data_IF_689024256610
#
_entry.id   IF_689024256610
#
_cell.length_a   1.000
_cell.length_b   1.000
_cell.length_c   1.000
_cell.angle_alpha   90.00
_cell.angle_beta   90.00
_cell.angle_gamma   90.00
#
_symmetry.space_group_name_H-M   'P 1'
#
loop_
_entity.id
_entity.type
_entity.pdbx_description
1 polymer ?
#
# COMPACT_ATOMS: atom_id res chain seq x y z
N UNK A 1 19.72 3.33 -3.94
CA UNK A 1 19.77 3.06 -2.22
C UNK A 1 19.10 1.85 -1.66
N UNK A 2 19.39 2.08 -0.12
CA UNK A 2 18.67 0.87 0.85
C UNK A 2 18.12 1.63 1.76
N UNK A 3 16.86 1.58 2.00
CA UNK A 3 16.22 1.99 3.06
C UNK A 3 15.33 1.30 3.82
N UNK A 4 15.68 1.21 5.29
CA UNK A 4 14.76 0.05 5.77
C UNK A 4 14.86 0.90 7.35
N UNK A 5 13.01 1.07 7.26
CA UNK A 5 12.34 1.98 8.93
C UNK A 5 11.64 0.71 9.22
N UNK A 6 11.31 1.08 10.76
CA UNK A 6 11.01 0.14 11.97
C UNK A 6 10.65 1.22 12.91
N UNK A 7 9.50 1.11 13.17
CA UNK A 7 8.76 1.79 14.17
C UNK A 7 7.38 1.32 15.25
N UNK A 8 6.92 1.72 16.30
CA UNK A 8 6.46 1.55 17.09
C UNK A 8 5.26 2.24 17.31
N UNK A 9 4.18 2.07 17.44
CA UNK A 9 3.19 3.48 18.03
C UNK A 9 2.68 2.91 19.46
N UNK A 10 1.82 4.05 20.38
CA UNK A 10 1.26 3.84 21.42
C UNK A 10 0.26 5.05 21.54
N UNK A 11 -0.93 5.07 21.67
CA UNK A 11 -1.78 5.71 21.21
C UNK A 11 -2.88 5.31 23.17
N UNK A 12 -2.79 6.20 23.66
CA UNK A 12 -2.76 5.82 25.71
C UNK A 12 -4.91 6.70 25.96
N UNK A 13 -5.62 6.36 24.96
CA UNK A 13 -6.60 6.32 24.76
C UNK A 13 -7.72 4.69 25.29
N UNK A 14 -8.83 5.09 24.90
CA UNK A 14 -9.58 3.48 25.66
C UNK A 14 -10.29 3.33 24.54
N UNK A 15 -10.58 2.46 24.11
CA UNK A 15 -11.23 1.40 23.33
C UNK A 15 -12.50 0.47 23.54
N UNK A 16 -13.03 0.12 23.09
CA UNK A 16 -14.09 -0.92 23.05
C UNK A 16 -13.52 -2.18 22.38
N UNK A 17 -13.61 -3.17 23.04
CA UNK A 17 -13.49 -4.87 22.28
C UNK A 17 -14.64 -4.89 21.27
N UNK A 18 -14.45 -5.19 20.23
CA UNK A 18 -15.16 -6.18 19.37
C UNK A 18 -15.76 -7.16 19.41
N UNK A 19 -14.84 -8.39 20.21
CA UNK A 19 -15.63 -9.39 20.88
C UNK A 19 -16.72 -9.25 22.27
N UNK A 20 -16.65 -8.24 22.55
CA UNK A 20 -17.80 -7.79 23.75
C UNK A 20 -17.29 -6.24 24.03
N UNK A 21 -18.23 -5.36 23.32
CA UNK A 21 -18.11 -3.74 23.27
C UNK A 21 -18.48 -3.59 25.08
N UNK A 22 -18.87 -3.78 25.76
CA UNK A 22 -18.62 -4.08 27.40
C UNK A 22 -17.20 -3.54 28.09
N UNK A 23 -16.41 -4.43 27.54
CA UNK A 23 -14.94 -4.30 28.04
C UNK A 23 -14.51 -3.28 27.13
N UNK A 24 -13.40 -2.60 28.13
CA UNK A 24 -12.83 -1.30 27.64
C UNK A 24 -11.31 -1.72 27.32
N UNK A 25 -10.30 -1.33 26.71
CA UNK A 25 -8.74 -1.66 26.73
C UNK A 25 -8.29 -0.11 26.79
N UNK A 26 -7.32 0.24 27.82
CA UNK A 26 -7.11 1.27 27.78
C UNK A 26 -5.59 1.04 27.07
N UNK A 27 -5.23 1.72 26.09
CA UNK A 27 -4.07 1.83 25.00
C UNK A 27 -4.71 1.34 23.74
N UNK A 28 -4.11 1.84 22.93
CA UNK A 28 -3.42 0.93 21.43
C UNK A 28 -2.17 1.01 20.95
N UNK A 29 -1.73 0.35 20.33
CA UNK A 29 -0.71 0.06 19.99
C UNK A 29 -0.26 -1.02 18.69
N UNK A 30 0.82 -0.22 18.08
CA UNK A 30 1.15 -1.64 16.27
C UNK A 30 2.37 -1.56 16.42
N UNK A 31 3.11 -1.82 14.98
CA UNK A 31 4.62 -1.22 14.98
C UNK A 31 4.43 -1.83 13.15
N UNK A 32 4.98 -0.93 12.68
CA UNK A 32 5.41 -1.20 11.35
C UNK A 32 6.76 -1.38 10.59
N UNK A 33 6.51 -1.57 9.41
CA UNK A 33 7.99 -1.77 8.30
C UNK A 33 7.77 -1.39 7.31
N UNK A 34 8.93 -0.46 6.79
CA UNK A 34 9.45 0.00 5.54
C UNK A 34 10.29 -0.48 5.18
N UNK A 35 11.15 -0.40 3.70
CA UNK A 35 12.01 -1.19 2.74
C UNK A 35 11.48 -1.06 1.87
N UNK A 36 12.72 -0.35 1.16
CA UNK A 36 12.30 0.20 -0.37
C UNK A 36 14.70 -0.08 -0.51
N UNK A 37 14.46 -1.35 -1.82
CA UNK A 37 15.79 -2.09 -2.35
C UNK A 37 15.67 -1.65 -3.42
N UNK A 38 16.86 -1.13 -4.01
CA UNK A 38 17.38 -1.49 -5.60
C UNK A 38 18.12 -2.40 -5.94
N UNK A 39 17.50 -3.08 -6.80
CA UNK A 39 18.02 -4.62 -7.72
C UNK A 39 19.18 -4.55 -8.67
N UNK A 40 19.04 -3.52 -9.07
CA UNK A 40 19.59 -3.92 -10.39
C UNK A 40 20.04 -2.16 -10.75
N UNK A 41 21.51 -1.91 -11.06
CA UNK A 41 21.68 -0.55 -11.28
C UNK A 41 22.68 -0.87 -12.56
N UNK A 42 22.60 -1.24 -13.63
CA UNK A 42 22.98 -1.69 -14.47
C UNK A 42 23.14 -1.30 -16.04
N UNK A 43 22.87 0.37 -16.00
CA UNK A 43 23.28 0.65 -16.94
C UNK A 43 23.90 2.21 -16.87
N UNK A 44 24.73 2.20 -18.26
CA UNK A 44 24.92 3.24 -18.61
C UNK A 44 24.79 4.40 -18.57
N UNK A 45 23.88 4.71 -18.80
CA UNK A 45 22.85 5.65 -18.18
C UNK A 45 22.39 5.53 -16.41
N UNK A 46 22.75 6.61 -15.50
CA UNK A 46 22.80 6.58 -14.27
C UNK A 46 20.90 6.66 -14.22
N UNK A 47 20.81 5.87 -13.23
CA UNK A 47 19.35 5.82 -12.61
C UNK A 47 18.55 5.00 -13.51
N UNK A 48 18.49 3.73 -14.40
CA UNK A 48 17.98 2.66 -14.90
C UNK A 48 17.60 1.33 -13.43
N UNK A 49 17.05 1.31 -13.21
CA UNK A 49 16.84 -0.23 -12.55
C UNK A 49 15.57 -0.03 -12.39
N UNK A 50 16.00 -1.70 -11.38
CA UNK A 50 14.23 -2.30 -10.42
C UNK A 50 14.61 -2.01 -9.29
N UNK A 51 13.56 -1.22 -8.69
CA UNK A 51 13.44 -1.16 -7.42
C UNK A 51 12.08 -1.86 -6.70
N UNK A 52 12.06 -2.68 -5.31
CA UNK A 52 10.87 -2.90 -4.82
C UNK A 52 11.22 -2.55 -3.49
N UNK A 53 9.85 -2.04 -3.47
CA UNK A 53 9.10 -1.79 -2.22
C UNK A 53 8.08 -2.70 -1.19
N UNK A 54 8.42 -2.40 -0.14
CA UNK A 54 7.32 -3.06 1.08
C UNK A 54 7.16 -2.51 2.03
N UNK A 55 5.57 -1.90 2.42
CA UNK A 55 5.08 -1.68 3.87
C UNK A 55 4.17 -2.74 4.30
N UNK A 56 4.39 -2.57 5.84
CA UNK A 56 3.50 -3.73 6.73
C UNK A 56 3.35 -2.98 8.05
N UNK A 57 2.21 -2.85 8.51
CA UNK A 57 1.87 -2.67 9.52
C UNK A 57 0.93 -3.39 10.26
N UNK A 58 0.94 -3.25 11.41
CA UNK A 58 0.20 -4.51 12.61
C UNK A 58 -0.57 -3.83 13.52
N UNK A 59 -1.91 -4.26 14.12
CA UNK A 59 -2.08 -3.69 15.19
C UNK A 59 -3.07 -4.48 15.70
N UNK A 60 -3.73 -4.85 17.27
CA UNK A 60 -4.41 -5.62 17.92
C UNK A 60 -6.17 -5.83 17.10
N UNK A 61 -5.94 -6.91 16.43
CA UNK A 61 -7.42 -7.12 16.04
C UNK A 61 -8.79 -6.67 16.62
N UNK A 62 -8.27 -7.03 18.10
CA UNK A 62 -9.43 -7.00 19.21
C UNK A 62 -10.55 -5.83 19.47
N UNK A 63 -9.51 -4.84 19.36
CA UNK A 63 -10.18 -2.77 19.01
C UNK A 63 -8.91 -2.32 18.02
N UNK A 64 -8.88 -2.95 17.19
CA UNK A 64 -9.01 -2.19 15.52
C UNK A 64 -9.87 -2.85 14.70
N UNK A 65 -10.37 -2.25 13.78
CA UNK A 65 -10.86 -2.58 12.55
C UNK A 65 -9.96 -3.39 11.83
N UNK A 66 -9.13 -3.04 11.47
CA UNK A 66 -7.75 -3.44 10.95
C UNK A 66 -6.86 -3.78 11.35
N UNK A 67 -6.58 -5.16 11.57
CA UNK A 67 -5.22 -5.91 11.86
C UNK A 67 -4.07 -5.87 11.49
N UNK A 68 -4.11 -5.76 10.10
CA UNK A 68 -2.50 -5.77 9.52
C UNK A 68 -2.98 -5.09 7.90
N UNK A 69 -1.96 -4.35 7.32
CA UNK A 69 -1.64 -3.97 6.15
C UNK A 69 -0.76 -4.95 5.82
N UNK A 70 -0.29 -4.77 4.42
CA UNK A 70 0.38 -5.07 4.11
C UNK A 70 0.30 -4.39 2.84
N UNK A 71 1.47 -3.85 1.88
CA UNK A 71 1.67 -3.62 0.72
C UNK A 71 2.72 -3.89 -0.24
N UNK A 72 3.15 -3.97 -1.35
CA UNK A 72 4.53 -4.27 -1.59
C UNK A 72 4.33 -4.22 -3.48
N UNK A 73 5.62 -3.53 -3.57
CA UNK A 73 5.54 -3.86 -5.40
C UNK A 73 6.76 -3.49 -5.74
N UNK A 74 6.87 -3.25 -7.08
CA UNK A 74 8.25 -3.62 -7.85
C UNK A 74 8.09 -1.95 -8.89
N UNK A 75 9.26 -1.59 -8.75
CA UNK A 75 9.34 0.00 -9.87
C UNK A 75 10.38 -0.13 -10.73
N UNK A 76 10.41 -0.18 -11.78
CA UNK A 76 11.40 -0.09 -13.05
C UNK A 76 11.70 1.65 -13.58
N UNK A 77 12.44 1.88 -13.33
CA UNK A 77 13.23 3.52 -14.17
C UNK A 77 13.67 3.21 -15.52
N UNK A 78 13.07 3.31 -16.44
CA UNK A 78 13.64 4.04 -17.75
C UNK A 78 13.74 2.42 -18.68
N UNK A 79 12.79 1.56 -18.37
CA UNK A 79 12.50 0.70 -19.15
C UNK A 79 12.41 0.68 -20.43
N UNK A 80 11.66 1.81 -21.23
CA UNK A 80 11.77 1.84 -22.81
C UNK A 80 12.71 1.99 -23.12
N UNK A 81 13.53 1.62 -24.41
CA UNK A 81 14.12 2.34 -25.10
C UNK A 81 14.03 3.64 -25.82
N UNK A 82 14.73 4.63 -25.70
CA UNK A 82 14.71 6.07 -25.79
C UNK A 82 13.62 6.96 -25.06
N UNK A 83 13.21 6.35 -23.66
CA UNK A 83 11.97 6.50 -22.52
C UNK A 83 12.89 6.38 -21.50
N UNK A 84 14.56 6.93 -21.26
CA UNK A 84 14.80 6.89 -19.99
C UNK A 84 14.48 7.26 -19.02
N UNK A 85 13.46 8.40 -18.58
CA UNK A 85 13.06 9.22 -17.44
C UNK A 85 11.42 8.46 -17.35
N UNK A 86 10.93 7.47 -17.77
CA UNK A 86 9.89 6.85 -17.49
C UNK A 86 9.66 5.67 -16.19
N UNK A 87 8.73 5.85 -15.83
CA UNK A 87 8.63 4.85 -14.66
C UNK A 87 7.46 3.49 -14.89
N UNK A 88 7.95 2.52 -14.92
CA UNK A 88 6.77 1.59 -14.70
C UNK A 88 6.27 0.89 -13.25
N UNK A 89 5.09 0.51 -12.78
CA UNK A 89 4.89 0.03 -11.32
C UNK A 89 3.99 -1.29 -11.10
N UNK A 90 4.30 -1.99 -11.08
CA UNK A 90 3.75 -3.03 -10.48
C UNK A 90 3.44 -3.54 -9.07
N UNK A 91 2.00 -3.16 -8.38
CA UNK A 91 2.30 -3.25 -6.67
C UNK A 91 0.97 -3.90 -6.38
N UNK A 92 0.27 -4.36 -5.33
CA UNK A 92 -0.50 -4.71 -4.10
C UNK A 92 -0.36 -4.34 -2.89
N UNK A 93 -1.59 -4.23 -2.22
CA UNK A 93 -1.88 -3.27 -1.12
C UNK A 93 -3.26 -4.72 -0.72
N UNK A 94 -3.08 -4.71 0.70
CA UNK A 94 -4.05 -5.57 1.25
C UNK A 94 -4.05 -5.14 2.91
N UNK A 95 -5.53 -4.97 2.89
CA UNK A 95 -6.08 -4.70 4.33
C UNK A 95 -6.47 -6.05 5.01
N UNK A 96 -6.07 -6.50 6.23
CA UNK A 96 -6.72 -7.37 7.15
C UNK A 96 -7.76 -6.87 8.10
N UNK A 97 -8.80 -7.34 7.98
CA UNK A 97 -9.80 -7.33 9.68
C UNK A 97 -9.24 -7.97 10.64
N UNK A 98 -9.22 -7.11 11.74
CA UNK A 98 -9.51 -7.95 13.26
C UNK A 98 -10.41 -9.03 13.17
N UNK A 99 -10.03 -10.04 13.93
CA UNK A 99 -11.21 -11.26 13.47
C UNK A 99 -12.24 -11.07 14.52
N UNK A 100 -12.17 -10.31 15.89
CA UNK A 100 -13.37 -9.99 16.31
C UNK A 100 -14.51 -9.14 15.49
N UNK A 101 -14.13 -8.04 14.86
CA UNK A 101 -14.63 -6.74 14.09
C UNK A 101 -14.82 -7.75 13.16
N UNK A 102 -14.79 -8.18 12.24
CA UNK A 102 -14.95 -9.37 11.30
C UNK A 102 -16.38 -10.18 11.50
N UNK A 103 -15.95 -10.59 12.79
CA UNK A 103 -17.43 -12.09 13.40
C UNK A 103 -18.46 -10.73 14.17
N UNK A 104 -18.09 -9.47 14.48
CA UNK A 104 -19.50 -8.05 14.99
C UNK A 104 -20.37 -8.00 14.09
N UNK A 105 -19.27 -7.61 12.75
CA UNK A 105 -19.87 -6.96 11.31
C UNK A 105 -20.62 -7.78 10.71
N UNK A 106 -20.49 -9.08 10.80
CA UNK A 106 -20.67 -10.16 9.56
C UNK A 106 -20.10 -10.39 8.49
N UNK A 107 -18.93 -9.36 7.79
CA UNK A 107 -17.96 -9.38 7.03
C UNK A 107 -18.26 -10.43 6.20
N UNK A 108 -18.28 -10.73 4.67
CA UNK A 108 -18.25 -12.13 4.16
C UNK A 108 -16.83 -12.32 3.77
N UNK A 109 -15.72 -11.04 3.75
CA UNK A 109 -14.71 -11.04 3.37
C UNK A 109 -13.77 -10.95 4.59
N UNK A 110 -12.30 -11.89 5.02
CA UNK A 110 -11.25 -11.07 6.01
C UNK A 110 -10.54 -10.06 5.78
N UNK A 111 -10.20 -9.55 4.30
CA UNK A 111 -9.61 -9.04 3.82
C UNK A 111 -9.91 -8.17 2.54
N UNK A 112 -9.42 -6.80 2.07
CA UNK A 112 -9.58 -6.09 0.96
C UNK A 112 -8.54 -6.03 0.48
N UNK A 113 -7.79 -6.64 -0.85
CA UNK A 113 -6.62 -6.00 -2.25
C UNK A 113 -6.99 -5.51 -3.10
N UNK A 114 -5.92 -3.86 -2.96
CA UNK A 114 -5.92 -3.46 -4.24
C UNK A 114 -4.57 -4.16 -5.12
N UNK A 115 -4.90 -4.77 -6.31
CA UNK A 115 -3.69 -4.71 -7.24
C UNK A 115 -3.56 -3.21 -8.33
N UNK A 116 -2.32 -2.78 -8.20
CA UNK A 116 -2.08 -1.86 -9.08
C UNK A 116 -1.13 -1.87 -10.14
N UNK A 117 -1.46 -1.21 -11.91
CA UNK A 117 -0.50 -1.34 -12.34
C UNK A 117 -0.06 0.39 -12.89
N UNK A 118 1.13 1.07 -12.95
CA UNK A 118 0.94 2.59 -13.61
C UNK A 118 2.44 2.70 -14.78
N UNK A 119 2.30 3.77 -15.24
CA UNK A 119 2.93 4.23 -16.26
C UNK A 119 3.36 5.64 -15.95
N UNK A 120 4.20 5.89 -15.49
CA UNK A 120 5.00 7.61 -15.18
C UNK A 120 5.08 7.88 -16.84
N UNK A 121 4.88 8.97 -17.54
CA UNK A 121 5.07 9.51 -18.77
C UNK A 121 6.24 10.26 -18.45
N UNK A 122 7.14 10.77 -18.37
CA UNK A 122 7.74 12.66 -18.52
C UNK A 122 8.29 12.92 -19.44
N UNK A 123 7.90 13.94 -19.28
CA UNK A 123 7.97 15.14 -20.41
C UNK A 123 8.16 16.36 -20.33
N UNK A 124 9.49 16.79 -20.56
CA UNK A 124 10.45 18.00 -20.67
C UNK A 124 11.27 17.48 -19.35
N UNK A 125 11.78 18.65 -18.64
CA UNK A 125 12.03 18.32 -16.85
C UNK A 125 11.16 18.45 -15.99
N UNK A 126 9.60 19.02 -16.32
CA UNK A 126 9.16 19.72 -15.18
C UNK A 126 7.57 19.18 -14.97
N UNK A 127 7.29 18.02 -16.10
CA UNK A 127 6.33 17.59 -16.32
C UNK A 127 6.03 15.68 -16.14
N UNK A 128 4.96 15.30 -15.91
CA UNK A 128 4.53 14.14 -16.39
C UNK A 128 2.91 13.86 -16.23
N UNK A 129 3.04 13.21 -16.78
CA UNK A 129 1.47 12.23 -16.91
C UNK A 129 1.28 10.42 -16.54
N UNK A 130 0.87 10.45 -15.43
CA UNK A 130 0.80 9.01 -14.93
C UNK A 130 -0.56 8.37 -14.83
N UNK A 131 -1.03 7.62 -15.83
CA UNK A 131 -2.04 6.48 -15.88
C UNK A 131 -1.86 5.55 -15.25
N UNK A 132 -2.47 5.24 -14.47
CA UNK A 132 -3.20 4.28 -13.18
C UNK A 132 -4.16 3.56 -13.51
N UNK A 133 -4.05 2.24 -13.33
CA UNK A 133 -5.39 1.14 -13.06
C UNK A 133 -5.19 0.85 -11.92
N UNK A 134 -6.08 0.14 -11.31
CA UNK A 134 -6.07 -0.57 -10.15
C UNK A 134 -7.42 -1.96 -10.21
N UNK A 135 -7.63 -3.15 -9.57
CA UNK A 135 -8.75 -4.08 -9.60
C UNK A 135 -8.35 -4.05 -8.00
N UNK A 136 -9.69 -3.78 -7.39
CA UNK A 136 -9.78 -4.11 -6.03
C UNK A 136 -10.81 -5.01 -5.80
N UNK A 137 -10.26 -5.96 -4.90
CA UNK A 137 -10.86 -7.56 -4.74
C UNK A 137 -11.79 -7.14 -3.10
N UNK A 138 -12.57 -7.67 -3.01
CA UNK A 138 -13.51 -7.12 -2.13
C UNK A 138 -13.64 -5.94 -1.53
N UNK A 139 -14.14 -5.30 -1.96
CA UNK A 139 -14.05 -3.71 -1.56
C UNK A 139 -15.22 -3.36 -0.16
N UNK A 140 -14.44 -2.91 0.54
CA UNK A 140 -15.39 -3.03 2.32
C UNK A 140 -15.66 -3.90 2.30
N UNK A 141 -14.49 -4.63 2.09
CA UNK A 141 -14.53 -6.57 2.88
C UNK A 141 -15.40 -7.01 2.40
N UNK A 142 -15.88 -6.70 0.88
CA UNK A 142 -17.68 -7.86 0.17
C UNK A 142 -18.82 -7.13 0.74
N UNK A 143 -18.48 -4.88 1.19
CA UNK A 143 -19.59 -4.55 0.65
C UNK A 143 -20.15 -4.21 -0.74
N UNK A 144 -18.90 -4.34 -1.66
CA UNK A 144 -19.32 -3.85 -2.68
C UNK A 144 -18.36 -5.14 -3.67
N UNK A 145 -19.14 -5.11 -5.08
CA UNK A 145 -18.14 -6.52 -6.00
C UNK A 145 -17.00 -5.61 -6.27
N UNK A 146 -15.99 -6.57 -6.54
CA UNK A 146 -14.98 -6.38 -7.16
C UNK A 146 -14.83 -5.04 -8.10
N UNK A 147 -14.08 -4.12 -8.43
CA UNK A 147 -13.83 -3.30 -9.08
C UNK A 147 -12.56 -3.20 -10.13
N UNK A 148 -13.04 -2.08 -11.42
CA UNK A 148 -12.01 -2.24 -11.84
C UNK A 148 -11.77 -0.62 -11.78
N UNK A 149 -10.83 0.29 -11.06
CA UNK A 149 -10.64 1.81 -10.77
C UNK A 149 -9.71 2.02 -12.24
N UNK A 150 -9.23 3.37 -13.03
CA UNK A 150 -8.78 4.21 -13.70
C UNK A 150 -8.43 5.40 -12.85
N UNK A 151 -7.23 6.11 -13.27
CA UNK A 151 -7.12 7.19 -12.86
C UNK A 151 -5.80 7.80 -13.46
N UNK A 152 -5.79 9.11 -14.19
CA UNK A 152 -4.03 9.48 -14.68
C UNK A 152 -4.39 10.91 -13.46
N UNK A 153 -2.72 10.76 -13.16
CA UNK A 153 -1.54 12.30 -12.42
C UNK A 153 -1.15 12.41 -12.94
N UNK A 154 -1.25 13.87 -13.09
CA UNK A 154 -0.29 14.97 -13.66
C UNK A 154 0.64 15.39 -12.39
N UNK A 155 1.38 15.73 -13.17
CA UNK A 155 2.58 16.46 -12.06
C UNK A 155 3.70 17.10 -12.90
N UNK A 156 3.89 18.50 -11.97
CA UNK A 156 3.97 19.53 -12.44
C UNK A 156 5.64 19.66 -11.08
N UNK A 157 6.68 19.41 -11.59
CA UNK A 157 7.99 19.47 -10.53
C UNK A 157 8.52 21.27 -11.04
N UNK A 158 9.09 22.05 -9.79
CA UNK A 158 9.62 23.36 -10.24
C UNK A 158 10.81 23.27 -9.07
#
# INVERSE_FOLDING_TARGET
MLFYKGGMFYHSGTFPDYSDTTIFHRGNYGFYVIVDQAFFNRSLHAGRGLLFFTQAGFSPGSFNQIGYYIGAGLRYHGLISGRFYDEIGLAFATVGLGKPYKKLYQSPYSNETTIEATYKFKFGKNYSIQPNIQYIINPGTGEYNNCFVSLIRFTLEY
#
